data_IF_574059950843
#
_entry.id   IF_574059950843
#
_cell.length_a   1.000
_cell.length_b   1.000
_cell.length_c   1.000
_cell.angle_alpha   90.00
_cell.angle_beta   90.00
_cell.angle_gamma   90.00
#
_symmetry.space_group_name_H-M   'P 1'
#
loop_
_entity.id
_entity.type
_entity.pdbx_description
1 polymer ?
#
# COMPACT_ATOMS: atom_id res chain seq x y z
N UNK A 1 -24.24 5.38 -31.30
CA UNK A 1 -23.66 4.26 -30.58
C UNK A 1 -24.44 3.19 -30.99
N UNK A 2 -23.53 1.86 -30.57
CA UNK A 2 -24.36 0.60 -30.57
C UNK A 2 -24.19 0.28 -29.20
N UNK A 3 -24.76 -0.94 -29.23
CA UNK A 3 -24.52 -1.37 -27.97
C UNK A 3 -23.19 -2.06 -27.37
N UNK A 4 -22.89 -2.60 -28.48
CA UNK A 4 -21.10 -3.27 -28.65
C UNK A 4 -20.22 -1.77 -28.26
N UNK A 5 -20.92 -1.37 -29.02
CA UNK A 5 -19.84 -0.16 -28.71
C UNK A 5 -19.62 0.53 -26.88
N UNK A 6 -21.18 0.70 -26.66
CA UNK A 6 -21.25 0.70 -24.87
C UNK A 6 -20.51 0.00 -24.19
N UNK A 7 -20.87 -1.30 -24.70
CA UNK A 7 -19.75 -2.43 -23.55
C UNK A 7 -18.49 -2.24 -23.74
N UNK A 8 -17.95 -2.23 -25.09
CA UNK A 8 -16.15 -1.79 -25.41
C UNK A 8 -16.00 -0.59 -24.52
N UNK A 9 -16.68 0.82 -24.50
CA UNK A 9 -16.85 2.28 -23.96
C UNK A 9 -16.39 1.63 -22.25
N UNK A 10 -17.09 1.38 -21.53
CA UNK A 10 -17.83 0.46 -20.31
C UNK A 10 -16.10 0.01 -19.77
N UNK A 11 -15.73 -1.31 -20.77
CA UNK A 11 -14.31 -1.90 -20.84
C UNK A 11 -13.50 -1.18 -20.95
N UNK A 12 -13.52 -0.12 -21.38
CA UNK A 12 -12.31 0.55 -21.47
C UNK A 12 -11.65 2.18 -20.73
N UNK A 13 -13.22 2.29 -20.27
CA UNK A 13 -12.93 3.07 -18.69
C UNK A 13 -12.51 1.74 -17.68
N UNK A 14 -12.51 0.97 -17.29
CA UNK A 14 -12.26 0.10 -16.45
C UNK A 14 -11.47 -0.69 -16.33
N UNK A 15 -10.06 0.09 -15.26
CA UNK A 15 -8.94 -1.17 -15.37
C UNK A 15 -9.11 -2.33 -15.13
N UNK A 16 -9.66 -2.76 -14.56
CA UNK A 16 -9.55 -4.28 -14.18
C UNK A 16 -10.96 -4.62 -14.95
N UNK A 17 -11.02 -6.22 -15.31
CA UNK A 17 -12.14 -7.21 -16.09
C UNK A 17 -12.91 -7.20 -15.10
N UNK A 18 -14.52 -6.59 -15.39
CA UNK A 18 -15.34 -6.95 -14.76
C UNK A 18 -16.57 -7.80 -14.92
N UNK A 19 -17.31 -7.94 -13.99
CA UNK A 19 -18.07 -9.33 -14.46
C UNK A 19 -19.40 -8.34 -15.15
N UNK A 20 -19.97 -9.48 -15.60
CA UNK A 20 -21.62 -9.06 -16.65
C UNK A 20 -22.74 -8.55 -15.44
N UNK A 21 -22.38 -8.47 -14.62
CA UNK A 21 -23.12 -7.68 -13.51
C UNK A 21 -22.83 -6.38 -13.23
N UNK A 22 -21.62 -6.21 -13.42
CA UNK A 22 -20.98 -5.31 -13.06
C UNK A 22 -21.29 -4.23 -14.36
N UNK A 23 -21.25 -4.67 -15.64
CA UNK A 23 -21.00 -4.34 -16.54
C UNK A 23 -22.93 -3.65 -16.76
N UNK A 24 -23.87 -4.42 -16.29
CA UNK A 24 -25.14 -4.14 -16.39
C UNK A 24 -25.17 -2.92 -15.41
N UNK A 25 -24.54 -3.08 -14.40
CA UNK A 25 -24.71 -1.60 -13.25
C UNK A 25 -24.29 -0.43 -13.94
N UNK A 26 -23.24 -0.47 -14.43
CA UNK A 26 -22.55 0.44 -15.09
C UNK A 26 -24.02 1.01 -16.41
N UNK A 27 -24.42 0.04 -16.84
CA UNK A 27 -25.01 0.36 -18.12
C UNK A 27 -26.14 1.20 -17.83
N UNK A 28 -26.53 0.61 -16.38
CA UNK A 28 -27.93 1.40 -15.94
C UNK A 28 -27.90 3.01 -15.41
N UNK A 29 -26.14 3.15 -14.71
CA UNK A 29 -26.27 4.39 -14.41
C UNK A 29 -25.62 5.18 -15.77
N UNK A 30 -25.00 4.63 -16.60
CA UNK A 30 -24.13 5.68 -17.87
C UNK A 30 -24.82 5.78 -19.04
N UNK A 31 -25.54 4.61 -19.22
CA UNK A 31 -26.10 4.46 -20.47
C UNK A 31 -27.85 4.29 -20.48
N UNK A 32 -28.60 4.43 -19.83
CA UNK A 32 -29.57 4.31 -19.58
C UNK A 32 -30.87 4.17 -20.67
N UNK A 33 -30.19 4.29 -21.61
CA UNK A 33 -31.55 4.17 -22.94
C UNK A 33 -31.06 2.60 -23.43
N UNK A 34 -29.90 1.91 -23.04
CA UNK A 34 -29.42 0.74 -23.32
C UNK A 34 -30.41 -0.42 -22.36
N UNK A 35 -31.28 0.36 -21.49
CA UNK A 35 -31.95 -0.40 -20.28
C UNK A 35 -33.21 -0.60 -20.77
N UNK A 36 -33.95 -1.47 -20.38
CA UNK A 36 -35.43 -1.41 -20.84
C UNK A 36 -35.57 -1.43 -22.67
N UNK A 37 -34.97 -1.58 -23.28
CA UNK A 37 -35.35 -1.47 -24.80
C UNK A 37 -36.84 -2.07 -25.10
N UNK A 38 -37.37 -1.95 -26.23
CA UNK A 38 -38.53 -2.49 -26.61
C UNK A 38 -38.07 -4.00 -26.65
N UNK A 39 -37.12 -4.40 -27.10
CA UNK A 39 -36.58 -5.62 -27.26
C UNK A 39 -36.24 -6.55 -25.87
N UNK A 40 -35.95 -5.47 -25.32
CA UNK A 40 -35.97 -6.01 -23.46
C UNK A 40 -37.26 -6.62 -23.00
N UNK A 41 -38.26 -5.42 -23.26
CA UNK A 41 -39.93 -5.53 -22.82
C UNK A 41 -40.49 -6.84 -23.38
N UNK A 42 -40.13 -6.96 -24.54
CA UNK A 42 -41.01 -7.79 -25.53
C UNK A 42 -40.65 -9.02 -25.06
N UNK A 43 -39.00 -9.64 -24.80
CA UNK A 43 -38.75 -10.93 -24.72
C UNK A 43 -39.25 -10.68 -23.01
N UNK A 44 -39.13 -10.14 -22.17
CA UNK A 44 -39.77 -10.08 -20.71
C UNK A 44 -41.43 -10.73 -20.69
N UNK A 45 -42.32 -10.03 -21.84
CA UNK A 45 -43.31 -9.90 -21.72
C UNK A 45 -43.80 -11.39 -22.61
N UNK A 46 -42.99 -12.06 -23.46
CA UNK A 46 -42.80 -13.18 -23.59
C UNK A 46 -42.53 -14.72 -22.89
N UNK A 47 -41.78 -14.00 -21.63
CA UNK A 47 -41.71 -14.81 -20.52
C UNK A 47 -40.50 -15.35 -20.80
N UNK A 48 -39.42 -14.48 -21.52
CA UNK A 48 -38.23 -15.52 -21.85
C UNK A 48 -37.16 -15.23 -20.71
N UNK A 49 -37.17 -14.15 -20.17
CA UNK A 49 -36.47 -13.42 -19.06
C UNK A 49 -37.52 -13.09 -17.83
N UNK A 50 -36.87 -13.44 -16.77
CA UNK A 50 -37.91 -12.86 -15.37
C UNK A 50 -38.20 -11.51 -15.26
N UNK A 51 -37.22 -10.58 -15.85
CA UNK A 51 -37.01 -9.17 -15.56
C UNK A 51 -36.03 -8.56 -16.27
N UNK A 52 -36.23 -7.18 -16.28
CA UNK A 52 -35.26 -6.61 -17.48
C UNK A 52 -34.23 -6.87 -17.05
N UNK A 53 -33.32 -6.82 -15.90
CA UNK A 53 -32.08 -7.16 -15.49
C UNK A 53 -31.47 -8.42 -15.95
N UNK A 54 -32.65 -9.37 -16.30
CA UNK A 54 -32.23 -10.93 -16.27
C UNK A 54 -31.81 -10.35 -18.13
N UNK A 55 -33.36 -10.04 -18.88
CA UNK A 55 -33.00 -9.48 -20.22
C UNK A 55 -31.64 -8.86 -20.49
N UNK A 56 -31.52 -7.62 -19.65
CA UNK A 56 -29.94 -7.08 -20.03
C UNK A 56 -29.07 -8.11 -19.87
N UNK A 57 -28.55 -8.78 -18.76
CA UNK A 57 -27.18 -9.65 -18.47
C UNK A 57 -27.25 -10.72 -19.85
N UNK A 58 -28.42 -11.24 -19.99
CA UNK A 58 -28.60 -12.57 -21.63
C UNK A 58 -27.94 -11.67 -22.47
N UNK A 59 -28.32 -10.76 -22.73
CA UNK A 59 -27.84 -10.03 -24.02
C UNK A 59 -26.19 -9.60 -23.88
N UNK A 60 -25.49 -9.12 -22.54
CA UNK A 60 -24.45 -9.14 -22.01
C UNK A 60 -23.45 -10.45 -22.51
N UNK A 61 -24.19 -11.63 -21.84
CA UNK A 61 -23.41 -12.61 -21.98
C UNK A 61 -23.21 -13.24 -23.25
N UNK A 62 -24.41 -12.87 -24.08
CA UNK A 62 -24.74 -13.20 -25.64
C UNK A 62 -23.59 -12.55 -26.17
N UNK A 63 -23.07 -11.47 -25.72
CA UNK A 63 -22.25 -10.36 -26.85
C UNK A 63 -21.01 -10.43 -26.91
N UNK A 64 -20.66 -10.71 -25.45
CA UNK A 64 -19.33 -11.19 -24.98
C UNK A 64 -18.47 -12.65 -25.35
N UNK A 65 -19.69 -13.24 -25.49
CA UNK A 65 -19.45 -14.99 -26.03
C UNK A 65 -19.18 -14.72 -27.44
N UNK A 66 -20.24 -14.19 -28.58
CA UNK A 66 -20.03 -14.11 -29.54
C UNK A 66 -18.90 -13.03 -29.77
N UNK A 67 -18.72 -12.04 -29.81
CA UNK A 67 -18.06 -11.10 -30.21
C UNK A 67 -16.63 -11.22 -30.00
N UNK A 68 -15.73 -11.60 -30.86
CA UNK A 68 -14.33 -11.68 -30.75
C UNK A 68 -13.24 -10.56 -30.28
N UNK A 69 -14.28 -9.35 -30.24
CA UNK A 69 -13.35 -8.46 -29.46
C UNK A 69 -13.47 -8.30 -27.99
N UNK A 70 -13.70 -9.28 -27.16
CA UNK A 70 -13.68 -9.24 -25.90
C UNK A 70 -13.34 -11.03 -25.56
N UNK A 71 -12.33 -10.44 -24.43
CA UNK A 71 -11.71 -11.87 -23.21
C UNK A 71 -12.73 -12.20 -22.42
N UNK A 72 -12.99 -13.47 -22.20
CA UNK A 72 -13.70 -14.00 -21.29
C UNK A 72 -13.45 -14.96 -20.48
N UNK A 73 -12.75 -14.06 -19.46
CA UNK A 73 -12.09 -14.93 -17.96
C UNK A 73 -13.00 -16.61 -17.40
N UNK A 74 -12.76 -17.56 -17.44
CA UNK A 74 -13.89 -18.43 -16.99
C UNK A 74 -13.17 -19.54 -15.79
N UNK A 75 -12.32 -18.72 -15.61
CA UNK A 75 -11.73 -19.15 -14.21
C UNK A 75 -12.30 -19.18 -13.02
N UNK A 76 -12.97 -18.15 -12.75
CA UNK A 76 -13.86 -17.58 -11.74
C UNK A 76 -15.47 -17.26 -12.12
N UNK A 77 -16.51 -17.53 -10.88
CA UNK A 77 -17.96 -17.53 -11.28
C UNK A 77 -18.30 -16.29 -10.38
N UNK A 78 -19.09 -15.09 -11.24
CA UNK A 78 -19.00 -15.11 -12.91
C UNK A 78 -17.92 -14.72 -13.62
N UNK A 79 -17.94 -15.00 -14.52
CA UNK A 79 -16.79 -14.69 -15.27
C UNK A 79 -16.10 -13.42 -15.51
N UNK A 80 -15.05 -13.30 -15.63
CA UNK A 80 -14.83 -11.67 -15.81
C UNK A 80 -14.28 -11.47 -17.23
N UNK A 81 -14.71 -10.07 -17.85
CA UNK A 81 -14.55 -9.74 -19.38
C UNK A 81 -13.76 -8.58 -19.85
N UNK A 82 -13.10 -8.37 -20.29
CA UNK A 82 -11.92 -7.64 -20.89
C UNK A 82 -12.15 -7.58 -22.28
N UNK A 83 -11.26 -5.97 -23.20
CA UNK A 83 -11.08 -6.11 -24.52
C UNK A 83 -10.25 -6.96 -25.09
N UNK A 84 -10.24 -7.34 -26.25
CA UNK A 84 -9.13 -8.56 -27.02
C UNK A 84 -8.19 -7.55 -27.71
N UNK A 85 -8.51 -6.51 -28.30
CA UNK A 85 -7.61 -5.53 -28.86
C UNK A 85 -7.53 -4.16 -28.37
N UNK A 86 -7.19 -4.13 -27.24
CA UNK A 86 -6.35 -3.78 -26.51
C UNK A 86 -5.17 -3.88 -26.44
N UNK A 87 -4.54 -3.19 -27.64
CA UNK A 87 -2.80 -3.39 -28.09
C UNK A 87 -2.33 -3.26 -26.31
N UNK A 88 -1.31 -4.55 -26.03
CA UNK A 88 -1.10 -4.96 -24.62
C UNK A 88 -1.19 -3.75 -23.97
N UNK A 89 -1.75 -4.13 -23.25
CA UNK A 89 -1.68 -3.77 -21.58
C UNK A 89 -1.45 -5.36 -21.35
N UNK A 90 -0.42 -4.98 -20.95
CA UNK A 90 0.57 -6.76 -20.84
C UNK A 90 -0.54 -7.05 -19.30
N UNK A 91 -0.99 -8.59 -19.90
CA UNK A 91 -1.02 -9.32 -18.56
C UNK A 91 0.57 -9.28 -18.22
N UNK A 92 1.15 -8.81 -16.89
CA UNK A 92 2.57 -8.45 -16.62
C UNK A 92 3.33 -9.93 -16.37
N UNK A 93 3.35 -10.53 -17.25
CA UNK A 93 4.06 -11.12 -17.83
C UNK A 93 5.63 -10.43 -18.75
N UNK A 94 6.36 -9.97 -17.49
CA UNK A 94 7.44 -9.40 -18.05
C UNK A 94 7.94 -9.11 -19.64
N UNK A 95 7.17 -8.02 -19.63
CA UNK A 95 8.10 -7.21 -21.00
C UNK A 95 9.03 -6.89 -20.27
N UNK A 96 10.02 -7.43 -20.85
CA UNK A 96 11.10 -6.91 -20.65
C UNK A 96 11.27 -5.55 -21.03
N UNK A 97 11.14 -4.61 -20.56
CA UNK A 97 11.13 -3.10 -20.92
C UNK A 97 12.37 -2.57 -21.89
N UNK A 98 12.16 -2.70 -23.17
CA UNK A 98 13.17 -2.25 -23.87
C UNK A 98 13.71 -0.79 -23.39
N UNK A 99 14.56 -1.00 -22.65
CA UNK A 99 15.27 0.26 -22.38
C UNK A 99 14.78 0.98 -20.37
N UNK A 100 15.08 0.03 -19.74
CA UNK A 100 14.93 0.04 -18.37
C UNK A 100 15.97 0.38 -17.11
N UNK A 101 16.87 0.17 -18.27
CA UNK A 101 18.40 -0.07 -17.52
C UNK A 101 18.76 1.25 -16.11
N UNK A 102 18.32 2.20 -16.21
CA UNK A 102 18.41 3.21 -15.72
C UNK A 102 17.70 4.07 -14.80
N UNK A 103 15.89 3.69 -14.62
CA UNK A 103 15.07 4.50 -14.11
C UNK A 103 14.91 4.45 -12.67
N UNK A 104 15.27 5.21 -11.44
CA UNK A 104 15.02 5.19 -10.21
C UNK A 104 13.58 4.72 -9.96
N UNK A 105 13.73 3.71 -8.92
CA UNK A 105 12.28 3.19 -7.67
C UNK A 105 11.16 4.00 -8.04
N UNK A 106 11.92 5.34 -7.30
CA UNK A 106 11.04 6.84 -7.24
C UNK A 106 10.52 7.02 -8.64
N UNK A 107 10.91 7.51 -9.13
CA UNK A 107 10.32 7.80 -10.50
C UNK A 107 9.47 6.88 -11.47
N UNK A 108 9.87 5.73 -11.34
CA UNK A 108 8.60 4.75 -11.30
C UNK A 108 7.26 4.54 -10.39
N UNK A 109 7.78 5.04 -9.20
CA UNK A 109 6.29 5.14 -8.25
C UNK A 109 5.79 6.18 -8.60
N UNK A 110 6.11 7.38 -9.14
CA UNK A 110 5.86 8.79 -8.98
C UNK A 110 4.81 8.55 -10.23
N UNK A 111 5.67 7.73 -11.77
CA UNK A 111 4.79 7.87 -12.94
C UNK A 111 3.88 7.19 -12.82
N UNK A 112 3.50 6.20 -12.24
CA UNK A 112 2.32 5.30 -11.74
C UNK A 112 2.06 5.33 -10.47
N UNK A 113 1.97 6.25 -9.95
CA UNK A 113 1.31 6.49 -8.55
C UNK A 113 0.28 6.06 -8.24
N UNK A 114 -1.10 6.16 -9.52
CA UNK A 114 -1.97 5.83 -9.10
C UNK A 114 -2.34 3.88 -8.84
N UNK A 115 -1.65 3.30 -9.57
CA UNK A 115 -1.71 2.17 -9.85
C UNK A 115 -1.19 1.21 -8.27
N UNK A 116 0.06 2.26 -7.66
CA UNK A 116 0.21 2.16 -6.35
C UNK A 116 0.00 2.03 -5.52
N UNK A 117 -1.43 3.17 -5.51
CA UNK A 117 -2.15 3.62 -4.64
C UNK A 117 -3.03 2.37 -4.59
N UNK A 118 -4.06 2.31 -5.87
CA UNK A 118 -4.99 1.05 -5.53
C UNK A 118 -4.08 -0.10 -5.32
N UNK A 119 -3.21 -0.35 -5.67
CA UNK A 119 -2.52 -1.54 -5.28
C UNK A 119 -2.53 -2.09 -4.14
N UNK A 120 -1.84 -0.84 -3.34
CA UNK A 120 -1.92 -0.54 -1.79
C UNK A 120 -3.15 -1.34 -0.71
N UNK A 121 -3.94 -0.43 -1.59
CA UNK A 121 -5.93 -0.70 -0.94
C UNK A 121 -5.60 -2.50 -1.22
N UNK A 122 -5.64 -2.66 -2.11
CA UNK A 122 -5.61 -4.09 -2.21
C UNK A 122 -4.76 -5.20 -1.48
N UNK A 123 -3.33 -4.64 -1.34
CA UNK A 123 -2.79 -5.62 -0.35
C UNK A 123 -3.22 -5.25 0.86
N UNK A 124 -4.02 -4.07 1.56
CA UNK A 124 -4.15 -4.01 2.78
C UNK A 124 -5.41 -4.71 3.23
N UNK A 125 -6.37 -5.34 2.19
CA UNK A 125 -7.06 -6.37 2.14
C UNK A 125 -6.95 -7.55 2.20
N UNK A 126 -5.52 -7.96 2.41
CA UNK A 126 -4.90 -8.61 2.81
C UNK A 126 -4.24 -9.44 4.58
N UNK A 127 -4.34 -7.83 4.74
CA UNK A 127 -3.72 -7.45 6.63
C UNK A 127 -4.89 -7.14 6.55
N UNK A 128 -5.83 -8.42 7.83
CA UNK A 128 -6.62 -7.84 8.84
C UNK A 128 -5.95 -8.41 9.74
N UNK A 129 -6.69 -8.69 11.05
CA UNK A 129 -6.72 -9.10 12.10
C UNK A 129 -5.87 -7.95 13.61
N UNK A 130 -5.17 -8.11 14.78
CA UNK A 130 -4.53 -7.45 15.26
C UNK A 130 -3.58 -5.79 14.96
N UNK A 131 -2.95 -6.40 13.87
CA UNK A 131 -2.03 -5.17 13.44
C UNK A 131 -2.54 -3.81 12.81
N UNK A 132 -4.04 -3.97 12.29
CA UNK A 132 -4.91 -3.13 12.01
C UNK A 132 -5.50 -2.44 13.31
N UNK A 133 -5.93 -3.46 14.19
CA UNK A 133 -6.78 -2.73 15.45
C UNK A 133 -5.55 -1.78 15.98
N UNK A 134 -4.74 -2.72 16.80
CA UNK A 134 -3.95 -1.98 17.15
C UNK A 134 -3.06 -0.24 16.88
N UNK A 135 -3.13 -0.71 15.51
CA UNK A 135 -2.57 0.97 14.99
C UNK A 135 -3.33 1.66 15.33
N UNK A 136 -4.95 1.61 14.67
CA UNK A 136 -5.99 2.29 15.03
C UNK A 136 -6.09 3.01 16.22
N UNK A 137 -5.99 1.93 16.98
CA UNK A 137 -5.89 2.31 18.50
C UNK A 137 -4.70 2.97 19.05
N UNK A 138 -4.01 2.84 18.59
CA UNK A 138 -2.60 3.53 19.16
C UNK A 138 -2.63 5.34 18.15
N UNK A 139 -3.24 5.54 16.83
CA UNK A 139 -3.71 7.21 16.41
C UNK A 139 -5.05 7.29 17.20
N UNK A 140 -6.08 6.81 17.65
CA UNK A 140 -6.79 7.40 18.60
C UNK A 140 -6.01 7.71 19.92
N UNK A 141 -5.32 6.62 20.05
CA UNK A 141 -4.71 7.43 21.88
C UNK A 141 -4.58 8.83 21.76
N UNK A 142 -3.82 8.58 20.37
CA UNK A 142 -2.71 9.70 20.30
C UNK A 142 -3.45 10.91 20.34
N UNK A 143 -5.05 11.05 19.72
CA UNK A 143 -5.43 11.93 19.29
C UNK A 143 -6.37 12.20 20.93
N UNK A 144 -7.09 11.43 21.76
CA UNK A 144 -7.11 11.85 22.70
C UNK A 144 -6.55 12.14 23.87
N UNK A 145 -5.43 11.93 24.27
CA UNK A 145 -4.21 11.80 25.02
C UNK A 145 -3.13 11.33 24.96
N UNK A 146 -2.40 12.57 24.27
CA UNK A 146 -0.95 12.07 23.57
C UNK A 146 -0.16 11.83 25.13
N UNK A 147 0.93 10.88 24.56
CA UNK A 147 1.60 9.91 25.83
C UNK A 147 0.82 9.67 26.71
N UNK A 148 -0.21 9.13 26.79
CA UNK A 148 -0.81 8.58 27.82
C UNK A 148 -0.66 6.90 27.98
N UNK A 149 -1.07 6.66 28.92
CA UNK A 149 -0.72 5.06 29.15
C UNK A 149 -1.29 4.30 28.23
N UNK A 150 -2.73 4.47 27.56
CA UNK A 150 -3.26 3.91 27.18
C UNK A 150 -2.51 3.94 25.43
N UNK A 151 -2.56 5.14 25.22
CA UNK A 151 -1.89 5.36 24.00
C UNK A 151 -0.18 4.78 23.98
N UNK A 152 0.56 4.46 25.01
CA UNK A 152 1.84 4.13 24.82
C UNK A 152 1.61 2.59 24.83
N UNK A 153 0.66 2.16 25.73
CA UNK A 153 0.53 0.43 25.50
C UNK A 153 -0.43 0.12 24.02
N UNK A 154 -0.56 0.77 23.49
CA UNK A 154 -1.32 0.59 21.81
C UNK A 154 -0.57 0.94 20.70
N UNK A 155 0.89 2.14 21.09
CA UNK A 155 1.99 1.18 20.45
C UNK A 155 3.08 0.08 20.45
N UNK A 156 2.69 -0.31 22.05
CA UNK A 156 3.84 -1.32 22.32
C UNK A 156 3.25 -2.67 21.41
N UNK A 157 1.72 -2.44 21.90
CA UNK A 157 0.57 -3.24 20.98
C UNK A 157 1.06 -3.78 19.68
N UNK A 158 1.25 -2.56 18.87
CA UNK A 158 1.37 -2.29 17.30
C UNK A 158 2.43 -3.21 17.51
N UNK A 159 3.59 -2.81 17.61
CA UNK A 159 4.86 -2.76 17.12
C UNK A 159 5.14 -4.98 17.38
N UNK A 160 4.50 -5.10 18.70
CA UNK A 160 4.45 -6.79 18.79
C UNK A 160 3.77 -7.59 17.92
N UNK A 161 2.57 -6.82 17.21
CA UNK A 161 1.65 -8.05 16.28
C UNK A 161 2.30 -7.34 15.04
N UNK A 162 3.39 -6.11 14.70
CA UNK A 162 3.89 -6.07 13.41
C UNK A 162 5.00 -7.02 13.45
N UNK A 163 5.49 -7.93 14.57
CA UNK A 163 6.36 -8.73 14.36
C UNK A 163 7.70 -8.22 14.97
N UNK A 164 7.61 -7.17 15.80
CA UNK A 164 9.13 -6.99 16.51
C UNK A 164 9.00 -7.52 17.83
N UNK A 165 8.15 -8.59 18.36
CA UNK A 165 8.58 -8.90 19.34
C UNK A 165 8.40 -10.66 19.10
N UNK A 166 9.28 -11.22 18.90
CA UNK A 166 9.50 -12.98 18.01
C UNK A 166 10.23 -13.74 19.87
N UNK A 167 9.13 -14.45 20.19
CA UNK A 167 9.39 -15.17 21.22
C UNK A 167 11.14 -16.34 20.68
N UNK A 168 11.77 -16.54 21.49
CA UNK A 168 12.86 -17.31 21.74
C UNK A 168 14.15 -16.34 22.76
N UNK A 169 15.36 -17.63 22.59
CA UNK A 169 16.61 -16.91 22.98
C UNK A 169 17.10 -15.28 22.76
N UNK A 170 17.32 -14.64 23.25
CA UNK A 170 17.82 -13.37 23.11
C UNK A 170 18.86 -13.43 21.91
N UNK A 171 20.05 -14.36 22.12
CA UNK A 171 20.95 -14.65 21.01
C UNK A 171 21.09 -15.15 19.68
N UNK A 172 19.81 -15.51 19.63
CA UNK A 172 19.17 -16.15 18.44
C UNK A 172 18.54 -15.31 17.67
N UNK A 173 17.24 -14.76 18.63
CA UNK A 173 15.96 -13.70 17.64
C UNK A 173 16.70 -12.55 17.99
N UNK A 174 17.59 -11.84 16.99
CA UNK A 174 17.25 -10.19 17.52
C UNK A 174 15.98 -9.44 17.58
N UNK A 175 15.30 -10.02 17.16
CA UNK A 175 13.43 -9.08 16.81
C UNK A 175 13.09 -9.41 18.02
N UNK A 176 13.63 -8.28 19.04
CA UNK A 176 12.84 -8.12 20.70
C UNK A 176 13.01 -6.69 21.20
N UNK A 177 11.31 -6.71 21.70
CA UNK A 177 11.03 -5.37 21.91
C UNK A 177 11.91 -5.37 23.57
N UNK A 178 11.89 -4.67 24.24
CA UNK A 178 12.52 -4.36 25.90
C UNK A 178 11.36 -4.32 26.47
N UNK A 179 11.39 -5.02 27.42
CA UNK A 179 10.26 -4.89 28.39
C UNK A 179 9.40 -3.07 28.64
N UNK A 180 7.86 -3.56 28.82
CA UNK A 180 7.02 -2.80 28.45
C UNK A 180 7.05 -1.33 29.50
N UNK A 181 7.81 -1.53 30.96
CA UNK A 181 7.95 -0.56 31.61
C UNK A 181 9.09 0.52 31.23
N UNK A 182 10.27 -0.35 30.91
CA UNK A 182 11.24 0.04 29.96
C UNK A 182 10.95 0.99 28.87
N UNK A 183 10.54 0.20 27.63
CA UNK A 183 9.63 1.15 26.66
C UNK A 183 8.70 2.21 26.93
N UNK A 184 7.82 2.53 27.79
CA UNK A 184 6.94 3.51 28.40
C UNK A 184 8.12 4.65 28.74
N UNK A 185 9.00 4.24 29.87
CA UNK A 185 10.01 5.24 30.25
C UNK A 185 10.99 6.08 29.30
N UNK A 186 11.29 5.36 28.54
CA UNK A 186 12.40 5.85 27.10
C UNK A 186 11.27 6.97 26.06
N UNK A 187 9.96 6.13 26.30
CA UNK A 187 9.33 7.63 25.57
C UNK A 187 8.87 9.04 26.15
N UNK A 188 8.15 8.55 27.44
CA UNK A 188 8.11 9.99 28.41
C UNK A 188 8.69 10.16 29.13
N UNK A 189 9.92 10.51 29.33
CA UNK A 189 11.26 11.40 29.15
C UNK A 189 11.37 12.27 28.34
N UNK A 190 10.99 12.12 26.52
CA UNK A 190 11.18 13.27 26.02
C UNK A 190 9.31 13.64 25.77
N UNK A 191 8.13 13.50 26.89
CA UNK A 191 7.51 13.94 26.60
C UNK A 191 6.97 16.04 25.72
N UNK A 192 7.82 16.10 26.49
CA UNK A 192 8.14 18.20 26.38
C UNK A 192 8.06 18.28 24.68
N UNK A 193 9.40 17.33 24.61
CA UNK A 193 9.49 17.31 23.05
C UNK A 193 9.11 16.91 22.10
N UNK A 194 8.37 15.77 22.20
CA UNK A 194 7.69 15.63 21.55
C UNK A 194 6.01 16.15 21.22
N UNK A 195 5.67 16.53 22.38
CA UNK A 195 4.37 17.51 22.63
C UNK A 195 4.93 18.78 21.24
N UNK A 196 6.17 19.40 21.48
CA UNK A 196 6.54 20.55 20.88
C UNK A 196 6.32 20.38 18.88
N UNK A 197 6.24 19.16 18.82
CA UNK A 197 6.41 18.36 17.30
C UNK A 197 5.06 17.89 16.93
N UNK A 198 4.23 17.73 17.92
CA UNK A 198 2.73 17.19 17.79
C UNK A 198 2.07 17.69 16.56
N UNK A 199 1.93 19.22 16.72
CA UNK A 199 1.35 19.90 15.47
C UNK A 199 2.25 19.34 14.10
N UNK A 200 3.32 19.27 14.14
CA UNK A 200 4.32 19.68 12.53
C UNK A 200 3.71 18.43 11.61
N UNK A 201 3.33 18.56 10.61
CA UNK A 201 3.21 17.86 9.49
C UNK A 201 4.01 17.48 8.01
N UNK A 202 3.93 16.50 7.86
CA UNK A 202 4.86 16.14 6.27
C UNK A 202 3.90 16.92 5.36
N UNK A 203 2.45 17.22 5.02
CA UNK A 203 2.08 17.51 4.26
C UNK A 203 2.03 19.19 4.43
N UNK A 204 2.08 19.64 5.37
CA UNK A 204 1.69 21.80 5.23
C UNK A 204 3.33 22.07 5.92
N UNK A 205 3.94 21.51 5.06
CA UNK A 205 5.47 22.29 5.48
C UNK A 205 6.39 21.87 4.61
N UNK A 206 7.46 22.63 4.08
CA UNK A 206 8.35 22.63 2.95
C UNK A 206 9.42 21.62 3.27
N UNK A 207 10.44 21.49 2.27
CA UNK A 207 11.49 20.60 2.60
C UNK A 207 12.52 20.77 3.47
N UNK A 208 12.77 21.65 3.77
CA UNK A 208 13.67 22.60 4.81
C UNK A 208 13.37 22.62 6.11
N UNK A 209 11.74 22.82 6.16
CA UNK A 209 11.24 22.69 7.33
C UNK A 209 11.16 20.94 8.10
N UNK A 210 10.83 20.68 7.14
CA UNK A 210 10.16 18.87 7.37
C UNK A 210 12.49 18.61 7.84
N UNK A 211 13.16 18.76 7.25
CA UNK A 211 14.26 18.64 7.61
C UNK A 211 14.78 19.13 9.17
N UNK A 212 14.64 20.27 9.56
CA UNK A 212 14.64 20.75 10.73
C UNK A 212 13.60 19.76 12.07
N UNK A 213 12.63 19.16 11.62
CA UNK A 213 11.89 18.59 12.38
C UNK A 213 12.62 17.28 12.36
N UNK A 214 13.36 17.17 11.40
CA UNK A 214 13.97 15.48 11.71
C UNK A 214 14.99 15.63 12.34
N UNK A 215 15.96 16.83 12.38
CA UNK A 215 16.93 17.27 12.82
C UNK A 215 16.66 17.08 14.68
N UNK A 216 15.73 17.83 15.21
CA UNK A 216 14.79 18.01 16.14
C UNK A 216 14.53 17.04 17.07
N UNK A 217 14.57 15.88 16.10
CA UNK A 217 14.75 14.57 16.65
C UNK A 217 15.32 13.85 17.29
N UNK A 218 16.74 14.30 16.94
CA UNK A 218 17.96 13.17 17.10
C UNK A 218 18.06 13.03 18.17
N UNK A 219 18.30 14.20 19.89
CA UNK A 219 18.62 13.92 20.81
C UNK A 219 17.60 12.67 21.12
N UNK A 220 15.80 12.36 20.83
CA UNK A 220 14.99 11.40 21.15
C UNK A 220 15.29 10.37 20.68
N UNK A 221 15.64 10.15 19.27
CA UNK A 221 16.27 8.94 18.84
C UNK A 221 17.59 8.38 19.03
N UNK A 222 18.60 9.23 19.77
CA UNK A 222 19.56 8.66 20.31
C UNK A 222 19.22 7.90 21.88
N UNK A 223 18.53 8.67 22.66
CA UNK A 223 18.11 7.76 23.77
C UNK A 223 16.72 7.05 23.96
N UNK A 224 16.50 6.86 22.72
CA UNK A 224 14.54 5.80 22.67
C UNK A 224 15.18 4.47 22.71
N UNK A 225 14.69 3.77 23.62
CA UNK A 225 14.55 2.31 23.67
C UNK A 225 13.69 1.31 24.14
N UNK A 226 14.07 1.07 22.48
CA UNK A 226 12.38 -0.05 21.86
C UNK A 226 12.87 -1.41 21.66
N UNK A 227 13.78 -1.80 21.55
CA UNK A 227 14.39 -3.36 21.18
C UNK A 227 15.26 -3.24 21.99
N UNK A 228 16.06 -4.58 21.94
CA UNK A 228 17.91 -5.12 22.46
C UNK A 228 18.75 -5.20 21.21
N UNK A 229 17.42 -5.14 20.18
CA UNK A 229 18.50 -4.96 19.12
C UNK A 229 19.23 -3.35 18.42
N UNK A 230 21.00 -3.63 18.56
CA UNK A 230 21.10 -2.28 18.29
C UNK A 230 20.87 -1.48 16.67
N UNK A 231 19.85 -2.47 15.88
CA UNK A 231 19.74 -1.89 14.56
C UNK A 231 17.88 -1.28 15.06
N UNK A 232 18.53 0.25 15.10
CA UNK A 232 17.34 0.80 15.80
C UNK A 232 16.11 1.57 14.56
N UNK A 233 16.55 2.07 13.49
CA UNK A 233 16.23 2.16 12.85
C UNK A 233 14.52 2.24 12.11
N UNK A 234 14.58 0.72 12.02
CA UNK A 234 13.20 -0.08 12.24
C UNK A 234 12.31 0.27 12.95
N UNK A 235 12.83 0.10 14.25
CA UNK A 235 12.18 0.14 15.74
C UNK A 235 11.60 1.77 15.80
N UNK A 236 12.59 2.64 16.10
CA UNK A 236 12.41 3.66 16.58
C UNK A 236 11.42 4.19 15.29
N UNK A 237 11.36 4.59 13.92
CA UNK A 237 11.01 5.01 13.15
C UNK A 237 9.07 4.59 13.24
N UNK A 238 9.10 3.11 13.41
CA UNK A 238 7.99 2.60 13.85
C UNK A 238 7.14 3.27 15.30
N UNK A 239 7.81 3.56 16.25
CA UNK A 239 7.80 4.05 17.43
C UNK A 239 7.49 5.79 17.31
N UNK A 240 7.88 6.04 16.24
CA UNK A 240 7.85 7.53 16.68
C UNK A 240 6.47 7.66 15.30
N UNK A 241 6.30 6.93 14.29
CA UNK A 241 5.25 7.22 13.59
C UNK A 241 3.80 7.40 14.16
N UNK A 242 3.85 6.63 15.30
CA UNK A 242 2.76 6.36 15.93
C UNK A 242 2.83 7.08 17.34
N UNK A 243 3.63 8.10 17.66
CA UNK A 243 3.76 9.13 18.44
C UNK A 243 3.31 10.38 17.72
N UNK A 244 4.42 10.03 16.15
CA UNK A 244 4.03 11.62 15.78
C UNK A 244 3.34 11.19 14.25
N UNK A 245 2.38 10.84 14.19
CA UNK A 245 2.01 10.19 12.48
C UNK A 245 1.91 11.26 11.61
N UNK A 246 1.47 12.45 11.67
CA UNK A 246 1.43 13.30 10.49
C UNK A 246 2.99 13.88 9.64
N UNK A 247 4.02 13.50 11.50
CA UNK A 247 5.23 13.98 10.29
C UNK A 247 6.13 12.85 10.28
N UNK A 248 6.25 11.62 10.70
CA UNK A 248 7.24 10.43 10.97
C UNK A 248 6.55 8.91 10.07
N UNK A 249 7.47 8.83 8.74
CA UNK A 249 6.92 7.35 8.21
C UNK A 249 7.27 5.97 9.19
N UNK A 250 6.62 5.55 9.20
CA UNK A 250 7.41 3.99 9.45
C UNK A 250 8.44 3.21 8.56
N UNK A 251 9.33 3.26 9.01
CA UNK A 251 10.52 2.96 7.94
C UNK A 251 10.63 0.96 7.93
N UNK A 252 10.28 0.76 7.17
CA UNK A 252 10.81 -1.12 7.07
C UNK A 252 12.15 -1.20 6.46
N UNK A 253 12.82 -2.42 6.95
CA UNK A 253 13.93 -2.86 6.77
C UNK A 253 13.77 -3.66 4.77
N UNK A 254 12.53 -4.07 4.43
CA UNK A 254 12.46 -5.26 3.83
C UNK A 254 11.69 -4.55 2.79
N UNK A 255 10.76 -3.07 2.79
CA UNK A 255 10.66 -2.21 1.69
C UNK A 255 11.22 -1.05 1.59
N UNK A 256 11.24 -0.16 2.75
CA UNK A 256 10.95 1.07 2.42
C UNK A 256 12.92 1.16 2.60
N UNK A 257 13.64 0.89 3.24
CA UNK A 257 14.75 0.71 2.82
C UNK A 257 15.72 0.07 2.06
N UNK A 258 15.39 -1.07 1.71
CA UNK A 258 15.49 -1.46 0.03
C UNK A 258 15.17 -1.24 -0.82
N UNK A 259 13.88 -0.02 -0.97
CA UNK A 259 13.35 0.60 -2.57
C UNK A 259 14.37 2.18 -2.49
N UNK A 260 14.79 2.13 -1.32
CA UNK A 260 15.72 3.40 -1.91
C UNK A 260 17.28 3.00 -1.61
N UNK A 261 18.00 2.26 -1.58
CA UNK A 261 19.19 1.43 -1.67
C UNK A 261 19.85 0.67 -2.42
N UNK A 262 18.11 -0.16 -3.09
CA UNK A 262 18.52 -1.59 -4.23
C UNK A 262 17.63 -0.66 -5.22
N UNK A 263 17.89 -1.56 -6.91
CA UNK A 263 17.39 -1.51 -8.00
C UNK A 263 16.57 -2.10 -7.86
N UNK A 264 15.22 -2.53 -8.38
CA UNK A 264 14.34 -3.45 -8.12
C UNK A 264 13.99 -4.85 -8.84
N UNK A 265 15.56 -4.78 -9.84
CA UNK A 265 15.78 -5.99 -9.96
C UNK A 265 16.92 -6.84 -9.32
N UNK A 266 17.32 -6.11 -8.71
CA UNK A 266 18.02 -6.37 -7.45
C UNK A 266 17.32 -7.09 -6.19
N UNK A 267 16.26 -6.98 -5.95
CA UNK A 267 15.03 -6.85 -4.84
C UNK A 267 15.45 -8.54 -4.45
N UNK A 268 15.79 -9.54 -4.75
CA UNK A 268 15.74 -10.72 -5.01
C UNK A 268 17.02 -11.56 -5.05
N UNK A 269 17.29 -12.82 -4.78
CA UNK A 269 18.30 -14.10 -5.00
C UNK A 269 17.37 -14.50 -5.89
N UNK A 270 18.60 -15.57 -6.59
CA UNK A 270 17.66 -16.27 -7.79
C UNK A 270 16.66 -17.35 -7.02
N UNK A 271 16.89 -17.60 -5.81
CA UNK A 271 15.86 -18.70 -5.12
C UNK A 271 14.54 -17.82 -4.75
N UNK A 272 14.40 -16.71 -5.35
CA UNK A 272 13.35 -15.63 -5.40
C UNK A 272 12.91 -15.22 -3.95
N UNK A 273 14.22 -15.42 -2.85
CA UNK A 273 14.17 -14.82 -1.78
C UNK A 273 14.39 -13.18 -1.56
N UNK A 274 13.95 -12.57 -1.02
CA UNK A 274 14.76 -10.78 -0.75
C UNK A 274 15.96 -10.99 -0.24
N UNK A 275 16.80 -10.28 -1.13
CA UNK A 275 18.57 -10.16 -0.75
C UNK A 275 18.78 -9.60 0.44
N UNK A 276 19.83 -9.33 1.20
CA UNK A 276 19.71 -8.74 2.71
C UNK A 276 19.95 -7.25 2.43
N UNK A 277 19.51 -6.72 3.30
CA UNK A 277 19.79 -4.93 3.28
C UNK A 277 20.56 -4.68 4.84
N UNK A 278 21.50 -4.45 4.32
CA UNK A 278 22.72 -4.01 5.38
C UNK A 278 22.39 -2.66 6.22
N UNK A 279 22.38 -2.25 7.43
CA UNK A 279 22.10 -1.12 7.91
C UNK A 279 23.04 -0.87 8.80
N UNK A 280 24.11 0.53 8.98
CA UNK A 280 25.28 0.68 9.54
C UNK A 280 24.57 0.79 11.05
N UNK A 281 25.78 0.35 11.69
CA UNK A 281 26.00 -0.53 13.46
C UNK A 281 25.78 0.92 13.88
N UNK A 282 26.75 1.85 13.98
CA UNK A 282 26.85 2.74 14.75
C UNK A 282 25.67 3.96 14.71
N UNK A 283 25.29 4.11 15.76
CA UNK A 283 23.91 5.13 16.48
C UNK A 283 23.65 6.38 15.22
N UNK A 284 24.93 7.17 15.44
CA UNK A 284 25.06 8.43 14.17
C UNK A 284 24.59 7.98 13.14
N UNK A 285 25.60 7.25 12.77
CA UNK A 285 24.98 6.61 11.30
C UNK A 285 23.60 6.06 10.87
N UNK A 286 23.25 5.28 11.86
CA UNK A 286 21.76 5.11 12.04
C UNK A 286 20.83 6.24 11.55
N UNK A 287 20.87 7.27 12.54
CA UNK A 287 20.28 8.34 12.95
C UNK A 287 20.51 9.23 11.25
N UNK A 288 21.40 9.33 10.32
CA UNK A 288 21.51 10.03 9.12
C UNK A 288 20.82 9.28 8.27
N UNK A 289 20.91 7.93 8.44
CA UNK A 289 20.24 7.04 7.79
C UNK A 289 18.41 7.03 7.75
N UNK A 290 17.99 6.88 9.09
CA UNK A 290 16.96 7.07 9.25
C UNK A 290 16.61 8.97 8.50
N UNK A 291 17.24 9.88 9.20
CA UNK A 291 17.33 11.49 8.43
C UNK A 291 16.86 11.33 6.83
N UNK A 292 17.65 10.27 6.22
CA UNK A 292 18.18 10.69 4.96
C UNK A 292 16.69 9.56 4.25
N UNK A 293 15.90 8.69 4.83
CA UNK A 293 14.95 8.02 4.53
C UNK A 293 13.47 8.89 4.64
N UNK A 294 13.59 9.71 5.76
CA UNK A 294 12.47 10.47 6.17
C UNK A 294 12.37 11.86 4.74
N UNK A 295 13.22 12.50 4.68
CA UNK A 295 13.91 13.25 3.76
C UNK A 295 13.12 12.91 2.50
N UNK A 296 13.75 11.65 2.24
CA UNK A 296 13.27 10.72 0.43
C UNK A 296 12.06 10.68 0.38
N UNK A 297 11.32 10.48 1.22
CA UNK A 297 9.93 9.88 1.49
C UNK A 297 9.15 11.24 1.50
N UNK A 298 9.79 12.36 1.91
CA UNK A 298 8.81 13.92 2.08
C UNK A 298 8.68 13.90 0.20
N UNK A 299 10.37 14.05 -0.54
CA UNK A 299 10.09 14.28 -1.16
C UNK A 299 9.30 13.86 -2.45
N UNK A 300 9.26 12.80 -2.14
CA UNK A 300 8.70 11.58 -3.21
C UNK A 300 7.14 12.06 -3.05
N UNK A 301 6.59 12.20 -1.68
CA UNK A 301 5.13 12.66 -1.59
C UNK A 301 4.85 13.92 -2.24
N UNK A 302 6.17 14.75 -2.57
CA UNK A 302 6.28 16.28 -3.06
C UNK A 302 5.28 16.16 -4.40
N UNK A 303 6.29 14.90 -5.22
CA UNK A 303 5.74 14.90 -6.47
C UNK A 303 4.57 13.62 -6.74
N UNK A 304 4.05 13.39 -5.54
CA UNK A 304 3.49 12.26 -5.89
C UNK A 304 1.67 13.05 -6.13
N UNK A 305 0.89 12.86 -6.91
CA UNK A 305 -0.66 13.07 -6.99
C UNK A 305 -1.17 12.57 -5.59
N UNK A 306 -0.97 13.78 -4.29
CA UNK A 306 -1.63 13.40 -3.85
C UNK A 306 -2.91 13.72 -3.36
N UNK A 307 -3.46 14.01 -4.55
CA UNK A 307 -5.46 14.29 -4.47
C UNK A 307 -6.00 12.98 -4.51
N UNK A 308 -5.23 11.92 -4.88
CA UNK A 308 -5.80 10.82 -4.62
C UNK A 308 -5.87 9.90 -3.66
N UNK A 309 -4.93 10.24 -2.70
CA UNK A 309 -5.09 9.83 -1.51
C UNK A 309 -5.92 10.38 -0.40
N UNK A 310 -6.56 8.96 0.00
CA UNK A 310 -7.76 9.22 1.30
C UNK A 310 -7.11 8.75 2.48
N UNK A 311 -7.43 9.64 3.31
CA UNK A 311 -6.91 9.68 5.22
C UNK A 311 -8.40 9.05 5.39
N UNK A 312 -8.10 7.54 6.04
CA UNK A 312 -9.34 6.80 6.79
C UNK A 312 -8.77 6.39 8.14
N UNK A 313 -8.87 6.95 8.86
CA UNK A 313 -8.58 6.30 10.79
C UNK A 313 -9.25 5.42 10.98
N UNK A 314 -10.27 4.83 10.27
CA UNK A 314 -10.22 3.06 10.45
C UNK A 314 -9.70 1.92 9.35
N UNK A 315 -8.51 2.48 8.79
CA UNK A 315 -7.81 1.72 7.98
C UNK A 315 -6.25 1.63 8.40
N UNK A 316 -5.82 1.60 7.52
CA UNK A 316 -4.04 1.60 7.57
C UNK A 316 -3.66 2.87 6.87
N UNK A 317 -4.61 3.31 6.30
CA UNK A 317 -4.47 4.72 5.60
C UNK A 317 -4.71 5.86 6.60
N UNK A 318 -3.66 6.12 7.78
CA UNK A 318 -4.50 6.74 9.13
C UNK A 318 -3.54 8.15 8.90
N UNK A 319 -2.71 8.54 7.96
CA UNK A 319 -1.54 9.46 7.39
C UNK A 319 -1.05 9.85 5.94
N UNK A 320 -0.61 11.00 5.59
CA UNK A 320 -0.06 10.38 4.81
C UNK A 320 1.47 9.98 4.75
N UNK A 321 2.73 10.13 5.55
CA UNK A 321 3.24 9.69 5.74
C UNK A 321 3.10 7.93 5.67
N UNK A 322 2.10 7.35 6.69
CA UNK A 322 2.02 6.06 6.29
C UNK A 322 1.18 5.42 5.03
N UNK A 323 0.27 6.34 4.19
CA UNK A 323 0.35 6.00 2.59
C UNK A 323 1.66 6.12 2.23
N UNK A 324 2.54 6.83 2.29
CA UNK A 324 3.56 6.32 1.53
C UNK A 324 4.50 5.42 1.76
N UNK A 325 4.18 4.89 2.56
CA UNK A 325 5.06 3.74 3.63
C UNK A 325 4.40 2.54 2.55
N UNK A 326 2.66 2.67 2.43
CA UNK A 326 2.33 1.75 2.26
C UNK A 326 2.13 1.75 0.41
N UNK A 327 2.59 2.82 -0.35
CA UNK A 327 2.62 2.58 -1.49
C UNK A 327 4.13 1.70 -1.82
N UNK A 328 5.25 2.61 -0.54
CA UNK A 328 6.42 1.90 -1.20
C UNK A 328 6.26 0.23 -0.92
N UNK A 329 5.93 0.21 -0.43
CA UNK A 329 5.60 -1.74 0.09
C UNK A 329 4.65 -2.14 -0.95
N UNK A 330 3.67 -2.10 -1.83
CA UNK A 330 2.97 -1.73 -2.68
C UNK A 330 3.83 -2.29 -3.81
N UNK A 331 4.35 -1.05 -4.33
CA UNK A 331 5.41 -1.06 -5.10
C UNK A 331 6.93 -2.17 -5.40
N UNK A 332 7.31 -2.53 -4.17
CA UNK A 332 8.53 -3.95 -3.29
C UNK A 332 7.48 -5.13 -3.72
N UNK A 333 6.41 -5.22 -3.81
CA UNK A 333 5.49 -6.60 -3.60
C UNK A 333 5.35 -6.47 -5.33
N UNK A 334 4.80 -5.88 -5.76
CA UNK A 334 4.29 -5.42 -7.68
C UNK A 334 5.75 -6.16 -8.40
N UNK A 335 7.06 -5.78 -7.69
CA UNK A 335 8.35 -6.58 -8.64
C UNK A 335 8.30 -8.09 -8.58
N UNK A 336 8.33 -8.21 -9.95
CA UNK A 336 8.36 -9.72 -9.85
C UNK A 336 9.00 -10.62 -9.27
N UNK A 337 9.17 -11.71 -9.02
CA UNK A 337 10.16 -12.75 -8.24
C UNK A 337 10.68 -13.57 -9.44
N UNK A 338 12.03 -13.76 -9.41
CA UNK A 338 12.42 -14.88 -10.40
C UNK A 338 11.97 -15.95 -10.21
N UNK A 339 11.44 -16.63 -11.74
CA UNK A 339 10.99 -17.77 -11.93
C UNK A 339 11.75 -18.51 -11.28
N UNK A 340 11.74 -19.83 -10.39
CA UNK A 340 12.25 -20.90 -9.79
C UNK A 340 12.83 -21.33 -11.16
N UNK A 341 13.74 -21.70 -11.25
CA UNK A 341 14.61 -22.95 -12.51
C UNK A 341 14.59 -24.41 -11.94
N UNK A 342 13.28 -24.71 -12.34
CA UNK A 342 13.04 -26.12 -11.83
C UNK A 342 14.41 -26.82 -12.66
N UNK A 343 15.58 -27.17 -12.50
CA UNK A 343 16.50 -27.67 -13.04
C UNK A 343 15.83 -29.44 -13.21
N UNK A 344 15.27 -29.71 -14.61
CA UNK A 344 14.69 -31.02 -14.54
C UNK A 344 16.04 -31.97 -14.46
N UNK A 345 16.06 -32.72 -13.84
CA UNK A 345 17.15 -33.56 -13.62
C UNK A 345 17.11 -34.38 -14.30
#
# INVERSE_FOLDING_TARGET
MTFVDVVKDILAATYDPITPQEIRELIKKKYPQYYGTPSHINNVAKRHYKDLDHALLAQIYGLVRMNKSFFCDKTHKPMKISLRNNKARPKLRLQILPNGDNMRNEDDLIKNNGHYYNRSLEVMKAFGGPSIYFHVQAIKGQETDFLSDRHIEMIYATLASWGMHKMGDPEITKAKMVEFPEFKHSIIKHRDRLQQLYSSRMDSCSREQYERYIDDLKQIYYSLKVSISDATIVAHSKTLAHILPNLIPPIDRQYTIRFFTQKNKDFFTESGKYKPVNLPQRLDAQFADFKKYCCRMKMLFDKCNHQLFTIDKETFNTSFPKIMDNLIMAFVKDVPKPEKVVRRK
#
